data_IF_846404072181
#
_entry.id   IF_846404072181
#
_cell.length_a   1.000
_cell.length_b   1.000
_cell.length_c   1.000
_cell.angle_alpha   90.00
_cell.angle_beta   90.00
_cell.angle_gamma   90.00
#
_symmetry.space_group_name_H-M   'P 1'
#
loop_
_entity.id
_entity.type
_entity.pdbx_description
1 polymer ?
#
# COMPACT_ATOMS: atom_id res chain seq x y z
N UNK A 1 14.72 29.04 26.34
CA UNK A 1 15.15 27.46 25.61
C UNK A 1 13.77 26.39 24.99
N UNK A 2 14.17 26.33 23.62
CA UNK A 2 13.00 25.81 22.97
C UNK A 2 12.60 24.15 23.10
N UNK A 3 11.23 23.47 24.01
CA UNK A 3 11.20 22.64 24.67
C UNK A 3 11.20 21.38 23.11
N UNK A 4 12.63 21.00 23.34
CA UNK A 4 13.03 19.87 22.03
C UNK A 4 11.84 18.26 22.73
N UNK A 5 10.68 18.65 21.98
CA UNK A 5 10.02 17.51 22.27
C UNK A 5 10.73 15.90 22.23
N UNK A 6 11.17 15.32 22.69
CA UNK A 6 11.31 13.80 22.59
C UNK A 6 10.84 13.69 21.71
N UNK A 7 11.32 12.75 19.96
CA UNK A 7 10.07 12.39 19.10
C UNK A 7 9.72 10.88 19.76
N UNK A 8 8.30 10.50 19.92
CA UNK A 8 7.81 9.77 20.44
C UNK A 8 7.88 8.05 20.06
N UNK A 9 8.08 7.21 20.89
CA UNK A 9 9.45 6.00 20.19
C UNK A 9 7.87 5.70 18.73
N UNK A 10 6.82 5.62 19.21
CA UNK A 10 5.94 4.85 18.08
C UNK A 10 5.83 5.78 16.51
N UNK A 11 6.34 7.30 16.71
CA UNK A 11 6.94 7.84 15.65
C UNK A 11 7.70 7.22 14.23
N UNK A 12 8.84 6.58 15.21
CA UNK A 12 9.87 6.16 14.27
C UNK A 12 9.28 5.34 13.38
N UNK A 13 9.49 5.42 11.95
CA UNK A 13 9.35 4.53 10.98
C UNK A 13 10.21 3.03 11.27
N UNK A 14 10.58 2.64 12.21
CA UNK A 14 11.27 1.89 12.44
C UNK A 14 10.74 0.76 13.46
N UNK A 15 9.42 1.13 14.08
CA UNK A 15 8.56 0.36 14.92
C UNK A 15 7.55 -0.25 13.93
N UNK A 16 6.68 0.88 12.66
CA UNK A 16 6.17 0.08 11.89
C UNK A 16 6.53 -0.49 11.02
N UNK A 17 8.01 -0.75 10.70
CA UNK A 17 8.26 -1.77 9.74
C UNK A 17 9.14 -3.13 10.62
N UNK A 18 9.10 -2.89 12.01
CA UNK A 18 9.71 -3.98 12.74
C UNK A 18 8.61 -4.94 12.86
N UNK A 19 7.60 -4.94 13.06
CA UNK A 19 6.50 -6.11 13.22
C UNK A 19 6.42 -7.03 11.61
N UNK A 20 5.83 -6.05 10.40
CA UNK A 20 6.06 -5.95 9.03
C UNK A 20 6.98 -6.81 8.68
N UNK A 21 8.86 -6.03 9.29
CA UNK A 21 9.70 -7.53 8.74
C UNK A 21 10.02 -8.55 9.02
N UNK A 22 9.26 -8.68 10.57
CA UNK A 22 8.90 -10.44 10.88
C UNK A 22 8.02 -11.26 10.12
N UNK A 23 7.18 -10.41 9.83
CA UNK A 23 5.80 -10.66 9.04
C UNK A 23 6.13 -11.16 7.63
N UNK A 24 6.82 -10.37 6.84
CA UNK A 24 7.91 -10.56 5.66
C UNK A 24 8.69 -11.34 5.30
N UNK A 25 9.56 -11.43 6.48
CA UNK A 25 10.51 -12.93 6.90
C UNK A 25 10.00 -14.17 6.59
N UNK A 26 8.27 -14.47 7.82
CA UNK A 26 7.98 -15.30 7.80
C UNK A 26 7.35 -15.59 6.36
N UNK A 27 6.80 -14.93 5.51
CA UNK A 27 6.42 -14.82 4.02
C UNK A 27 7.50 -15.74 3.25
N UNK A 28 8.56 -15.16 3.36
CA UNK A 28 9.60 -15.16 2.26
C UNK A 28 10.63 -16.83 2.92
N UNK A 29 10.05 -16.98 4.14
CA UNK A 29 10.75 -18.33 4.36
C UNK A 29 9.53 -19.40 3.97
N UNK A 30 8.39 -19.56 3.93
CA UNK A 30 7.15 -20.05 3.19
C UNK A 30 7.40 -19.97 1.93
N UNK A 31 7.56 -18.86 1.75
CA UNK A 31 8.18 -19.19 -0.38
C UNK A 31 9.18 -20.14 -0.36
N UNK A 32 10.16 -19.98 0.23
CA UNK A 32 11.54 -20.75 0.38
C UNK A 32 11.20 -21.95 0.54
N UNK A 33 10.16 -22.78 1.52
CA UNK A 33 10.04 -23.65 1.36
C UNK A 33 9.38 -24.62 0.49
N UNK A 34 8.41 -23.96 -0.16
CA UNK A 34 7.86 -23.96 -1.85
C UNK A 34 8.48 -24.69 -2.31
N UNK A 35 8.63 -25.90 -2.78
CA UNK A 35 9.39 -26.44 -3.80
C UNK A 35 9.22 -26.27 -5.09
N UNK A 36 8.15 -26.06 -5.25
CA UNK A 36 7.44 -25.45 -6.90
C UNK A 36 7.61 -24.28 -7.09
N UNK A 37 7.59 -23.29 -6.16
CA UNK A 37 7.70 -21.96 -6.82
C UNK A 37 9.16 -21.62 -7.43
N UNK A 38 9.50 -20.71 -8.40
CA UNK A 38 10.42 -20.53 -9.11
C UNK A 38 11.82 -19.27 -7.69
N UNK A 39 11.03 -18.59 -7.08
CA UNK A 39 11.81 -18.13 -6.26
C UNK A 39 12.44 -19.49 -4.76
N UNK A 40 11.91 -20.16 -5.07
CA UNK A 40 12.74 -21.54 -3.62
C UNK A 40 14.23 -21.47 -3.85
N UNK A 41 14.58 -22.21 -5.25
CA UNK A 41 15.99 -21.81 -5.14
C UNK A 41 16.67 -20.47 -5.10
N UNK A 42 16.28 -19.71 -5.23
CA UNK A 42 16.83 -18.14 -4.68
C UNK A 42 16.76 -17.53 -2.95
N UNK A 43 15.46 -18.07 -3.01
CA UNK A 43 15.59 -17.69 -0.70
C UNK A 43 16.23 -19.06 -0.71
N UNK A 44 15.98 -20.27 -0.32
CA UNK A 44 16.18 -21.65 0.45
C UNK A 44 17.80 -21.29 0.09
N UNK A 45 18.70 -20.83 -1.28
CA UNK A 45 19.96 -21.12 -1.20
C UNK A 45 20.73 -19.62 0.11
N UNK A 46 19.56 -18.48 -0.14
CA UNK A 46 19.89 -17.52 1.36
C UNK A 46 19.39 -18.12 2.78
N UNK A 47 18.69 -19.33 2.78
CA UNK A 47 18.16 -20.07 3.80
C UNK A 47 18.93 -20.97 4.24
N UNK A 48 19.69 -21.73 3.43
CA UNK A 48 19.97 -22.89 3.59
C UNK A 48 21.67 -23.16 3.87
N UNK A 49 21.92 -21.86 4.43
CA UNK A 49 23.40 -21.93 5.61
C UNK A 49 23.52 -22.79 6.40
N UNK A 50 24.07 -24.30 6.20
CA UNK A 50 24.15 -25.59 6.90
C UNK A 50 23.64 -25.11 8.33
N UNK A 51 22.85 -25.95 8.52
CA UNK A 51 22.11 -26.54 10.17
C UNK A 51 22.75 -26.39 11.01
N UNK A 52 23.97 -26.09 11.50
CA UNK A 52 25.16 -26.25 12.05
C UNK A 52 25.18 -24.91 12.81
N UNK A 53 25.39 -23.66 12.60
CA UNK A 53 25.46 -22.66 13.35
C UNK A 53 24.79 -21.69 12.86
N UNK A 54 23.12 -21.49 13.50
CA UNK A 54 22.57 -19.96 13.50
C UNK A 54 23.43 -18.65 13.88
N UNK A 55 24.28 -18.23 13.19
CA UNK A 55 24.69 -16.61 13.21
C UNK A 55 23.88 -15.61 13.39
N UNK A 56 24.36 -14.85 14.14
CA UNK A 56 23.89 -13.18 14.55
C UNK A 56 23.62 -12.76 12.96
N UNK A 57 24.86 -13.06 12.11
CA UNK A 57 24.74 -12.54 10.79
C UNK A 57 23.37 -13.20 10.06
N UNK A 58 22.81 -14.47 10.35
CA UNK A 58 21.64 -14.80 9.59
C UNK A 58 20.29 -13.96 10.38
N UNK A 59 20.40 -13.68 11.46
CA UNK A 59 19.46 -12.31 11.54
C UNK A 59 19.03 -11.05 11.19
N UNK A 60 20.42 -10.72 10.78
CA UNK A 60 20.73 -9.55 10.30
C UNK A 60 20.30 -9.82 8.46
N UNK A 61 20.27 -10.66 8.03
CA UNK A 61 19.97 -11.17 6.45
C UNK A 61 17.97 -11.26 6.57
N UNK A 62 17.96 -12.30 7.32
CA UNK A 62 16.55 -12.22 7.74
C UNK A 62 15.42 -10.87 7.83
N UNK A 63 16.42 -9.79 8.64
CA UNK A 63 15.71 -8.32 8.66
C UNK A 63 16.11 -8.11 8.21
N UNK A 64 16.88 -7.65 6.90
CA UNK A 64 17.14 -6.96 5.54
C UNK A 64 15.68 -7.64 4.72
N UNK A 65 16.05 -8.63 4.43
CA UNK A 65 14.87 -9.44 3.32
C UNK A 65 13.31 -9.19 3.93
N UNK A 66 12.81 -9.69 4.97
CA UNK A 66 11.95 -9.10 5.86
C UNK A 66 11.48 -7.57 5.53
N UNK A 67 12.65 -6.90 5.61
CA UNK A 67 12.09 -5.16 5.56
C UNK A 67 12.07 -4.89 4.14
N UNK A 68 12.93 -5.60 2.66
CA UNK A 68 12.77 -5.41 1.68
C UNK A 68 11.41 -5.63 1.42
N UNK A 69 10.99 -7.06 1.57
CA UNK A 69 9.27 -7.41 1.73
C UNK A 69 8.52 -6.77 1.99
N UNK A 70 8.58 -6.37 2.83
CA UNK A 70 7.66 -5.38 3.91
C UNK A 70 7.39 -3.83 2.99
N UNK A 71 8.70 -3.57 2.87
CA UNK A 71 8.63 -2.06 1.99
C UNK A 71 7.98 -2.31 0.37
N UNK A 72 8.33 -3.49 -0.10
CA UNK A 72 7.67 -3.72 -1.23
C UNK A 72 6.05 -4.26 -1.20
N UNK A 73 5.81 -4.78 -0.39
CA UNK A 73 4.21 -5.24 0.31
C UNK A 73 3.63 -4.06 0.42
N UNK A 74 4.39 -3.03 0.79
CA UNK A 74 3.54 -1.76 1.30
C UNK A 74 3.31 -0.56 0.29
N UNK A 75 3.29 -0.82 -0.83
CA UNK A 75 3.59 0.32 -2.02
C UNK A 75 2.17 0.98 -1.96
N UNK A 76 1.12 -0.23 -2.22
CA UNK A 76 -0.16 0.13 -2.38
C UNK A 76 -1.09 1.08 -1.48
N UNK A 77 -0.58 1.13 -0.11
CA UNK A 77 -0.71 1.74 1.14
C UNK A 77 -0.12 3.72 0.99
N UNK A 78 1.33 3.50 -0.10
CA UNK A 78 1.02 5.08 -0.58
C UNK A 78 0.05 5.24 -1.33
N UNK A 79 -0.13 5.17 -2.28
CA UNK A 79 -1.59 5.29 -3.32
C UNK A 79 -2.48 5.95 -2.30
N UNK A 80 -2.93 5.01 -1.13
CA UNK A 80 -3.77 5.02 -0.05
C UNK A 80 -3.75 6.84 0.65
N UNK A 81 -2.16 6.76 1.45
CA UNK A 81 -2.29 7.80 1.84
C UNK A 81 -2.20 9.14 1.40
N UNK A 82 -1.69 8.99 -0.11
CA UNK A 82 -1.38 10.54 -1.17
C UNK A 82 -2.64 10.94 -1.56
N UNK A 83 -3.65 9.88 -1.11
CA UNK A 83 -5.18 11.12 -1.84
C UNK A 83 -6.01 10.20 -0.72
N UNK A 84 -5.88 9.89 0.91
CA UNK A 84 -6.42 9.80 1.58
C UNK A 84 -7.62 10.94 1.95
N UNK A 85 -7.42 12.24 2.20
CA UNK A 85 -7.84 13.43 2.84
C UNK A 85 -8.68 13.23 1.53
N UNK A 86 -8.94 12.99 0.28
CA UNK A 86 -9.74 13.41 -0.83
C UNK A 86 -11.14 12.29 -1.09
N UNK A 87 -10.45 11.14 -0.22
CA UNK A 87 -11.23 9.73 -0.30
C UNK A 87 -12.60 10.66 0.71
N UNK A 88 -12.17 11.65 1.67
CA UNK A 88 -13.19 11.76 3.01
C UNK A 88 -13.48 13.04 2.73
N UNK A 89 -12.93 14.24 1.95
CA UNK A 89 -13.01 15.58 2.36
C UNK A 89 -14.33 16.05 1.37
N UNK A 90 -14.71 15.08 0.70
CA UNK A 90 -16.00 15.45 0.00
C UNK A 90 -17.48 15.40 0.68
N UNK A 91 -17.32 15.33 2.37
CA UNK A 91 -18.59 15.03 3.17
C UNK A 91 -18.44 16.12 4.14
N UNK A 92 -17.64 17.74 4.00
CA UNK A 92 -18.02 19.18 4.88
C UNK A 92 -18.09 20.70 4.07
N UNK A 93 -18.76 20.22 2.74
CA UNK A 93 -18.84 21.58 2.07
C UNK A 93 -20.53 21.25 1.27
N UNK A 94 -21.47 20.16 1.69
CA UNK A 94 -22.56 20.33 1.60
C UNK A 94 -23.31 19.78 2.56
N UNK A 95 -23.66 20.36 3.30
CA UNK A 95 -24.78 20.18 4.83
C UNK A 95 -26.05 21.52 3.78
N UNK A 96 -26.01 20.51 2.93
CA UNK A 96 -27.53 21.25 1.41
C UNK A 96 -27.75 20.58 0.49
N UNK A 97 -28.64 19.77 0.70
CA UNK A 97 -29.52 19.04 -0.76
C UNK A 97 -29.44 18.12 -1.70
N UNK A 98 -29.80 17.02 -1.79
CA UNK A 98 -29.94 16.06 -2.56
C UNK A 98 -29.26 16.06 -3.77
N UNK A 99 -28.26 15.30 -3.75
CA UNK A 99 -27.50 14.32 -5.00
C UNK A 99 -26.44 12.90 -4.59
N UNK A 100 -26.56 12.88 -3.63
CA UNK A 100 -25.50 11.66 -3.16
C UNK A 100 -25.55 10.59 -4.01
N UNK A 101 -27.17 10.16 -4.38
CA UNK A 101 -27.15 9.06 -5.20
C UNK A 101 -26.52 9.28 -6.83
N UNK A 102 -26.70 9.84 -7.14
CA UNK A 102 -25.98 10.76 -8.68
C UNK A 102 -24.44 10.95 -8.73
N UNK A 103 -23.95 11.23 -7.49
CA UNK A 103 -22.51 11.78 -7.44
C UNK A 103 -21.88 10.05 -7.37
N UNK A 104 -22.41 8.94 -6.53
CA UNK A 104 -21.85 8.00 -6.13
C UNK A 104 -21.78 6.74 -7.50
N UNK A 105 -22.81 7.07 -8.17
CA UNK A 105 -23.66 6.09 -9.68
C UNK A 105 -22.26 6.25 -10.39
N UNK A 106 -21.25 7.23 -11.05
CA UNK A 106 -20.26 6.94 -11.44
C UNK A 106 -19.40 6.10 -11.13
N UNK A 107 -18.94 6.25 -9.44
CA UNK A 107 -18.09 5.38 -9.20
C UNK A 107 -18.74 3.53 -8.57
N UNK A 108 -19.77 3.44 -8.74
CA UNK A 108 -20.49 2.25 -8.77
C UNK A 108 -20.23 2.00 -10.04
N UNK A 109 -20.86 2.98 -10.77
CA UNK A 109 -20.57 2.29 -12.80
C UNK A 109 -19.06 1.77 -12.49
N UNK A 110 -18.05 2.50 -12.71
CA UNK A 110 -16.89 2.42 -12.86
C UNK A 110 -16.22 0.95 -11.93
N UNK A 111 -16.68 0.49 -10.72
CA UNK A 111 -16.70 -0.67 -9.89
C UNK A 111 -17.16 -1.71 -10.58
N UNK A 112 -18.79 -1.77 -10.89
CA UNK A 112 -19.25 -2.98 -11.80
C UNK A 112 -18.77 -2.80 -13.03
N UNK A 113 -18.28 -1.60 -13.82
CA UNK A 113 -17.26 -1.90 -15.39
C UNK A 113 -16.18 -2.92 -14.71
N UNK A 114 -15.18 -2.36 -13.62
CA UNK A 114 -14.06 -3.20 -13.53
C UNK A 114 -14.60 -4.57 -12.68
N UNK A 115 -15.83 -5.28 -11.93
CA UNK A 115 -16.20 -6.51 -11.59
C UNK A 115 -15.98 -7.24 -12.69
N UNK A 116 -17.50 -6.53 -13.90
CA UNK A 116 -17.45 -6.86 -15.27
C UNK A 116 -16.00 -7.53 -15.96
N UNK A 117 -15.35 -6.75 -16.29
CA UNK A 117 -14.41 -6.47 -16.88
C UNK A 117 -13.47 -7.98 -16.68
N UNK A 118 -13.09 -7.90 -15.11
CA UNK A 118 -12.60 -9.54 -14.58
C UNK A 118 -13.36 -10.48 -14.54
N UNK A 119 -14.37 -10.53 -14.45
CA UNK A 119 -15.74 -11.51 -14.31
C UNK A 119 -15.38 -12.06 -15.74
N UNK A 120 -15.38 -11.13 -17.15
CA UNK A 120 -15.12 -11.55 -18.47
C UNK A 120 -14.18 -12.40 -18.48
N UNK A 121 -12.51 -11.42 -17.83
CA UNK A 121 -11.08 -11.87 -17.68
C UNK A 121 -11.33 -13.41 -17.54
N UNK A 122 -12.08 -13.69 -16.47
CA UNK A 122 -12.09 -14.99 -14.97
C UNK A 122 -12.84 -16.08 -16.36
N UNK A 123 -13.91 -15.59 -16.62
CA UNK A 123 -14.80 -16.47 -17.57
C UNK A 123 -14.41 -16.77 -19.32
N UNK A 124 -13.64 -15.94 -20.03
CA UNK A 124 -12.88 -16.01 -21.06
C UNK A 124 -11.35 -16.79 -21.22
N UNK A 125 -10.48 -16.44 -20.31
CA UNK A 125 -9.41 -16.83 -19.79
C UNK A 125 -10.00 -18.17 -19.49
N UNK A 126 -10.20 -19.24 -20.25
CA UNK A 126 -10.20 -20.88 -20.15
C UNK A 126 -8.62 -20.99 -20.32
N UNK A 127 -8.02 -20.82 -19.37
CA UNK A 127 -6.60 -21.59 -18.69
C UNK A 127 -7.17 -22.74 -18.35
N UNK A 128 -7.37 -24.35 -18.65
CA UNK A 128 -7.16 -25.68 -17.54
C UNK A 128 -6.32 -24.66 -16.62
N UNK A 129 -6.68 -23.81 -15.73
CA UNK A 129 -5.65 -23.71 -14.45
C UNK A 129 -6.30 -23.93 -12.99
N UNK A 130 -5.69 -24.16 -12.16
CA UNK A 130 -5.84 -24.35 -10.96
C UNK A 130 -6.94 -23.35 -10.36
N UNK A 131 -7.81 -23.02 -9.75
CA UNK A 131 -8.97 -21.89 -9.21
C UNK A 131 -7.88 -20.77 -7.63
N UNK A 132 -6.85 -21.53 -7.56
CA UNK A 132 -6.06 -20.39 -6.81
C UNK A 132 -4.90 -19.71 -7.97
N UNK A 133 -4.76 -19.92 -9.11
CA UNK A 133 -4.09 -18.98 -9.59
C UNK A 133 -4.91 -18.10 -10.26
N UNK A 134 -6.65 -18.72 -10.68
CA UNK A 134 -7.34 -17.35 -11.41
C UNK A 134 -7.67 -16.39 -9.81
N UNK A 135 -7.42 -17.07 -8.88
CA UNK A 135 -7.66 -16.03 -7.78
C UNK A 135 -6.97 -14.94 -7.52
N UNK A 136 -5.77 -15.37 -7.68
CA UNK A 136 -4.19 -14.24 -7.53
C UNK A 136 -4.30 -12.89 -8.34
N UNK A 137 -4.83 -13.86 -9.87
CA UNK A 137 -4.58 -12.66 -11.21
C UNK A 137 -5.79 -12.16 -10.52
N UNK A 138 -6.87 -12.19 -10.31
CA UNK A 138 -8.20 -11.35 -9.38
C UNK A 138 -7.81 -10.42 -8.67
N UNK A 139 -7.02 -10.79 -7.49
CA UNK A 139 -6.92 -9.69 -6.64
C UNK A 139 -5.59 -8.60 -7.15
N UNK A 140 -4.27 -9.31 -7.90
CA UNK A 140 -3.65 -8.12 -8.48
C UNK A 140 -4.83 -7.20 -9.55
N UNK A 141 -5.73 -8.11 -10.15
CA UNK A 141 -5.94 -6.80 -11.11
C UNK A 141 -7.17 -5.79 -10.21
N UNK A 142 -7.75 -6.49 -9.16
CA UNK A 142 -8.43 -5.39 -8.32
C UNK A 142 -7.88 -4.55 -8.07
N UNK A 143 -7.34 -5.03 -7.66
CA UNK A 143 -6.09 -4.00 -6.81
C UNK A 143 -4.97 -3.08 -7.59
N UNK A 144 -4.59 -3.18 -8.62
CA UNK A 144 -4.41 -2.81 -10.06
C UNK A 144 -4.93 -1.32 -10.10
N UNK A 145 -5.94 -1.43 -10.57
CA UNK A 145 -7.37 -1.03 -11.34
C UNK A 145 -7.82 0.27 -10.02
N UNK A 146 -8.13 -0.46 -9.09
CA UNK A 146 -8.48 0.51 -7.93
C UNK A 146 -7.32 1.56 -7.43
N UNK A 147 -6.24 1.04 -7.74
CA UNK A 147 -5.15 2.51 -7.20
C UNK A 147 -5.43 2.76 -8.71
N UNK A 148 -5.53 2.91 -9.82
CA UNK A 148 -5.39 3.32 -11.00
C UNK A 148 -6.54 4.31 -11.47
N UNK A 149 -7.60 3.69 -10.58
CA UNK A 149 -8.81 4.19 -9.97
C UNK A 149 -8.90 6.20 -9.43
N UNK A 150 -8.18 5.58 -8.14
CA UNK A 150 -8.33 6.23 -7.23
C UNK A 150 -7.02 7.33 -7.62
N UNK A 151 -6.14 7.26 -8.01
CA UNK A 151 -4.71 7.90 -8.86
C UNK A 151 -5.59 9.24 -10.15
N UNK A 152 -6.62 8.10 -11.19
CA UNK A 152 -7.50 9.15 -12.10
C UNK A 152 -8.51 9.82 -12.09
N UNK A 153 -9.28 9.56 -10.62
CA UNK A 153 -9.75 10.48 -10.04
C UNK A 153 -9.49 11.75 -9.22
N UNK A 154 -8.31 11.28 -8.63
CA UNK A 154 -7.55 12.68 -8.74
C UNK A 154 -7.03 13.65 -9.11
N UNK A 155 -6.20 12.99 -10.04
CA UNK A 155 -5.94 13.66 -10.92
C UNK A 155 -6.83 14.92 -11.62
N UNK A 156 -7.90 14.68 -12.02
CA UNK A 156 -9.07 15.41 -12.45
C UNK A 156 -9.70 16.43 -11.44
N UNK A 157 -9.23 16.14 -10.54
CA UNK A 157 -9.44 17.27 -9.13
C UNK A 157 -8.74 17.99 -8.51
N UNK A 158 -8.48 19.81 -9.33
CA UNK A 158 -7.47 20.67 -8.69
C UNK A 158 -7.57 21.18 -7.42
N UNK A 159 -8.73 20.40 -6.53
CA UNK A 159 -8.49 20.28 -5.15
C UNK A 159 -7.30 19.53 -4.22
N UNK A 160 -6.11 18.87 -5.22
CA UNK A 160 -5.51 18.12 -4.03
C UNK A 160 -4.45 19.31 -3.10
N UNK A 161 -4.32 20.14 -4.34
CA UNK A 161 -3.16 21.56 -4.11
C UNK A 161 -4.00 22.17 -3.11
N UNK A 162 -4.96 22.98 -2.88
CA UNK A 162 -5.65 23.51 -2.15
C UNK A 162 -5.84 22.62 -0.63
N UNK A 163 -6.31 21.32 -0.73
CA UNK A 163 -6.60 20.83 0.18
C UNK A 163 -5.16 20.58 1.58
N UNK A 164 -4.04 20.00 0.69
CA UNK A 164 -2.39 20.05 0.79
C UNK A 164 -1.96 21.58 1.92
N UNK A 165 -2.18 22.43 1.23
CA UNK A 165 -2.12 23.88 1.50
C UNK A 165 -3.65 24.56 2.48
N UNK A 166 -4.56 23.48 2.49
CA UNK A 166 -5.66 24.02 4.06
C UNK A 166 -5.01 22.83 4.77
N UNK A 167 -4.51 21.88 5.23
CA UNK A 167 -4.16 20.66 5.85
C UNK A 167 -2.91 21.53 6.60
N UNK A 168 -1.57 22.01 6.21
CA UNK A 168 -1.03 22.73 6.46
C UNK A 168 -0.85 23.98 7.26
N UNK A 169 -1.95 24.57 6.83
CA UNK A 169 -2.26 25.89 7.85
C UNK A 169 -3.01 25.67 9.15
N UNK A 170 -3.78 24.51 8.80
CA UNK A 170 -4.10 23.90 10.25
C UNK A 170 -3.38 23.05 10.74
N UNK A 171 -2.61 22.34 10.28
CA UNK A 171 -1.60 22.00 11.80
C UNK A 171 -0.62 22.69 12.05
N UNK A 172 -0.43 24.10 11.69
CA UNK A 172 0.80 25.08 11.40
C UNK A 172 -0.52 25.98 12.85
N UNK A 173 -1.68 25.73 13.40
CA UNK A 173 -1.96 26.22 14.43
C UNK A 173 -1.96 26.07 15.65
N UNK A 174 -1.53 26.40 16.56
CA UNK A 174 -0.88 26.36 18.11
C UNK A 174 -1.82 26.21 19.24
N UNK A 175 -3.71 26.35 18.96
CA UNK A 175 -4.14 25.70 19.99
C UNK A 175 -4.43 24.10 20.14
N UNK A 176 -4.12 24.23 21.63
CA UNK A 176 -4.00 23.08 22.77
C UNK A 176 -4.76 21.97 22.51
N UNK A 177 -5.76 21.94 22.28
CA UNK A 177 -6.81 20.73 22.03
C UNK A 177 -7.22 20.68 20.18
N UNK A 178 -6.74 21.42 19.69
CA UNK A 178 -6.20 20.61 18.05
C UNK A 178 -4.74 20.45 18.26
N UNK A 179 -3.78 20.30 18.62
CA UNK A 179 -2.79 19.82 18.71
C UNK A 179 -2.91 18.14 19.24
N UNK A 180 -3.75 18.21 20.95
CA UNK A 180 -3.53 16.97 21.13
C UNK A 180 -4.67 16.13 19.91
N UNK A 181 -5.65 16.50 19.69
CA UNK A 181 -6.56 16.08 18.60
C UNK A 181 -5.80 15.35 17.48
N UNK A 182 -5.15 16.71 16.98
CA UNK A 182 -4.05 15.79 15.87
C UNK A 182 -3.00 14.86 16.09
N UNK A 183 -2.84 14.00 17.28
CA UNK A 183 -1.51 13.59 18.28
C UNK A 183 -2.44 12.05 18.27
N UNK A 184 -3.24 12.60 18.53
CA UNK A 184 -4.74 11.54 18.64
C UNK A 184 -4.87 10.25 17.31
N UNK A 185 -5.64 11.24 16.17
CA UNK A 185 -5.68 10.80 15.23
C UNK A 185 -4.19 10.26 14.43
N UNK A 186 -3.24 10.78 14.82
CA UNK A 186 -1.92 10.24 14.14
C UNK A 186 -1.71 9.60 14.73
N UNK A 187 -1.45 9.22 15.80
CA UNK A 187 -1.61 7.64 16.48
C UNK A 187 -2.47 6.71 16.31
N UNK A 188 -3.53 7.03 16.12
CA UNK A 188 -5.06 5.75 15.03
C UNK A 188 -4.30 5.98 13.45
N UNK A 189 -4.12 6.44 13.20
CA UNK A 189 -3.30 6.29 11.76
C UNK A 189 -2.36 5.31 11.73
N UNK A 190 -1.46 5.56 12.62
CA UNK A 190 0.23 4.96 12.56
C UNK A 190 0.10 3.40 13.00
N UNK A 191 -0.89 3.25 13.87
CA UNK A 191 -1.51 1.82 14.14
C UNK A 191 -2.12 1.37 13.10
N UNK A 192 -3.02 1.72 12.65
CA UNK A 192 -3.89 1.10 11.43
C UNK A 192 -3.23 1.14 10.22
N UNK A 193 -1.86 1.74 9.74
CA UNK A 193 -0.99 1.28 9.06
C UNK A 193 -0.36 0.44 9.02
N UNK A 194 0.61 0.09 10.73
CA UNK A 194 0.74 -1.25 10.53
C UNK A 194 0.55 -2.51 10.53
N UNK A 195 -1.04 -2.40 10.68
CA UNK A 195 -1.92 -3.31 10.39
C UNK A 195 -2.05 -3.78 9.08
N UNK A 196 -2.23 -2.62 8.21
CA UNK A 196 -2.34 -2.57 6.78
C UNK A 196 -0.89 -2.99 6.49
N UNK A 197 0.09 -2.71 6.93
CA UNK A 197 1.44 -3.21 6.12
C UNK A 197 1.32 -4.58 5.98
N UNK A 198 0.59 -5.46 7.06
CA UNK A 198 0.89 -6.91 7.45
C UNK A 198 0.17 -7.46 6.45
N UNK A 199 -1.44 -6.97 6.38
CA UNK A 199 -2.84 -7.28 5.17
C UNK A 199 -2.03 -7.45 3.82
N UNK A 200 -1.00 -6.39 3.48
CA UNK A 200 -0.83 -6.31 1.92
C UNK A 200 0.75 -7.54 2.04
N UNK A 201 1.19 -7.11 3.00
CA UNK A 201 2.55 -8.78 2.72
C UNK A 201 1.84 -9.97 2.74
N UNK A 202 0.79 -10.52 3.31
CA UNK A 202 -0.04 -11.67 3.14
C UNK A 202 -0.26 -11.83 1.69
N UNK A 203 -1.19 -10.91 1.41
CA UNK A 203 -1.64 -10.91 0.04
C UNK A 203 -0.37 -10.67 -1.02
N UNK A 204 0.35 -9.86 -1.36
CA UNK A 204 1.91 -10.26 -1.61
C UNK A 204 2.18 -11.74 -1.83
N UNK A 205 2.07 -11.99 -0.57
CA UNK A 205 3.25 -13.19 -0.37
C UNK A 205 2.21 -14.62 -1.05
N UNK A 206 0.80 -14.22 -0.59
CA UNK A 206 -0.04 -15.64 -1.21
C UNK A 206 0.25 -15.59 -2.79
N UNK A 207 0.19 -14.37 -3.51
CA UNK A 207 0.24 -14.18 -5.00
C UNK A 207 1.33 -14.72 -5.28
N UNK A 208 2.64 -14.72 -4.65
CA UNK A 208 3.44 -14.92 -5.05
C UNK A 208 4.13 -16.06 -4.74
N UNK A 209 3.67 -16.94 -3.74
CA UNK A 209 3.77 -18.15 -3.38
C UNK A 209 4.01 -19.47 -4.18
N UNK A 210 3.74 -19.34 -5.55
CA UNK A 210 3.43 -20.62 -6.42
C UNK A 210 3.52 -20.07 -7.73
N UNK A 211 4.53 -19.31 -8.13
CA UNK A 211 5.31 -18.11 -9.17
C UNK A 211 5.93 -19.09 -9.63
N UNK A 212 5.73 -19.77 -11.28
CA UNK A 212 6.37 -20.75 -11.47
C UNK A 212 7.32 -19.61 -12.83
N UNK A 213 7.02 -18.96 -13.03
CA UNK A 213 7.48 -17.83 -14.39
C UNK A 213 8.09 -16.59 -13.62
N UNK A 214 9.80 -16.36 -14.49
CA UNK A 214 10.11 -14.99 -14.25
C UNK A 214 9.60 -14.01 -14.39
N UNK A 215 9.11 -14.08 -15.82
CA UNK A 215 7.84 -13.06 -16.24
C UNK A 215 7.10 -12.79 -15.48
N UNK A 216 6.00 -13.42 -14.86
CA UNK A 216 4.98 -13.50 -14.01
C UNK A 216 4.91 -13.11 -13.38
N UNK A 217 6.29 -13.48 -12.09
CA UNK A 217 6.79 -11.94 -11.46
C UNK A 217 7.23 -10.94 -11.25
N UNK A 218 8.28 -10.63 -12.68
CA UNK A 218 8.24 -9.24 -12.73
C UNK A 218 6.95 -8.42 -12.89
N UNK A 219 5.87 -9.43 -13.92
CA UNK A 219 4.47 -8.75 -13.88
C UNK A 219 3.93 -8.53 -12.83
N UNK A 220 3.95 -9.21 -12.18
CA UNK A 220 2.93 -9.16 -10.66
C UNK A 220 4.08 -8.30 -9.98
N UNK A 221 4.86 -7.55 -10.21
CA UNK A 221 5.83 -6.81 -8.88
C UNK A 221 5.60 -5.55 -10.07
N UNK A 222 5.74 -5.07 -11.12
CA UNK A 222 5.29 -4.06 -12.04
C UNK A 222 3.74 -3.78 -11.65
N UNK A 223 2.76 -4.67 -11.65
CA UNK A 223 1.75 -3.91 -12.03
C UNK A 223 1.38 -3.69 -10.13
N UNK A 224 1.71 -3.85 -9.46
CA UNK A 224 1.85 -4.26 -7.78
C UNK A 224 2.33 -2.32 -7.48
N UNK A 225 3.72 -2.66 -7.92
CA UNK A 225 4.38 -0.65 -7.62
C UNK A 225 3.95 0.32 -8.30
N UNK A 226 3.74 0.43 -9.87
CA UNK A 226 3.57 0.86 -10.96
C UNK A 226 2.56 2.21 -10.30
N UNK A 227 1.28 2.10 -9.95
CA UNK A 227 0.49 3.36 -9.24
C UNK A 227 1.09 3.93 -8.12
N UNK A 228 1.94 2.87 -7.71
CA UNK A 228 2.44 3.81 -5.77
C UNK A 228 3.56 4.72 -6.58
N UNK A 229 4.47 3.98 -7.80
CA UNK A 229 5.70 4.96 -8.02
C UNK A 229 4.49 6.40 -8.51
N UNK A 230 3.61 6.21 -9.37
CA UNK A 230 2.89 7.23 -10.08
C UNK A 230 2.46 8.62 -8.76
N UNK A 231 2.63 8.00 -7.78
CA UNK A 231 2.46 9.25 -6.42
C UNK A 231 3.39 10.32 -6.69
N UNK A 232 4.75 9.90 -7.15
CA UNK A 232 6.15 10.70 -7.31
C UNK A 232 5.48 11.72 -8.27
N UNK A 233 4.51 11.91 -9.52
CA UNK A 233 4.07 13.23 -10.11
C UNK A 233 3.25 13.77 -8.89
N UNK A 234 2.58 13.79 -8.20
CA UNK A 234 1.33 13.99 -7.24
C UNK A 234 2.28 14.94 -6.58
N UNK A 235 3.32 14.58 -5.21
CA UNK A 235 4.67 15.27 -4.75
C UNK A 235 4.64 16.48 -5.89
N UNK A 236 5.56 16.27 -6.86
CA UNK A 236 6.25 17.08 -7.91
C UNK A 236 5.20 18.19 -8.12
N UNK A 237 3.72 17.82 -8.83
CA UNK A 237 2.94 18.99 -8.70
C UNK A 237 2.64 19.88 -7.30
N UNK A 238 2.46 18.81 -6.50
CA UNK A 238 2.41 19.85 -5.24
C UNK A 238 3.45 20.70 -4.85
N UNK A 239 4.64 20.60 -4.97
CA UNK A 239 5.83 20.91 -4.64
C UNK A 239 6.22 22.15 -5.93
N UNK A 240 5.41 21.90 -7.53
CA UNK A 240 5.73 23.19 -7.99
C UNK A 240 4.83 24.20 -8.22
N UNK A 241 3.93 24.17 -7.24
CA UNK A 241 2.80 25.07 -6.71
C UNK A 241 3.64 25.38 -5.22
N UNK A 242 4.23 25.47 -4.95
CA UNK A 242 4.71 26.09 -3.20
C UNK A 242 4.71 27.35 -3.64
N UNK A 243 4.95 28.30 -4.84
CA UNK A 243 4.90 29.70 -4.65
C UNK A 243 3.26 30.05 -4.72
N UNK A 244 2.35 29.38 -4.36
CA UNK A 244 1.16 29.63 -4.59
C UNK A 244 0.77 29.73 -3.09
N UNK A 245 1.84 29.20 -1.91
CA UNK A 245 1.21 28.87 -1.09
C UNK A 245 1.60 31.02 -0.20
#
# INVERSE_FOLDING_TARGET
MGNVTNPRWWEFYLVRYFVGTIVGTIVVIAIASNKSSLLHPFFSSMINFGTKEFNVSHLWLFALIGLAFCYLASSPILVLHAFRTSIFSRQLREVGASTTFKKWWKVILYWCVLIVIGVFVFLFFDIDYNVFLKLKFWILFLMFFLQAYIISFQLRHKSIFLMYKKLSYARASNANAKKEYTESYKHLREHGNAFMILIMELILGFILYNVTSATMILLILLFWILPSASVWFVGTYLESRIREV
#
